data_IF_473323566356
#
_entry.id   IF_473323566356
#
_cell.length_a   1.000
_cell.length_b   1.000
_cell.length_c   1.000
_cell.angle_alpha   90.00
_cell.angle_beta   90.00
_cell.angle_gamma   90.00
#
_symmetry.space_group_name_H-M   'P 1'
#
loop_
_entity.id
_entity.type
_entity.pdbx_description
1 polymer ?
#
# COMPACT_ATOMS: atom_id res chain seq x y z
N UNK A 1 -34.43 -20.00 -3.87
CA UNK A 1 -33.22 -19.13 -2.67
C UNK A 1 -32.15 -18.72 -3.71
N UNK A 2 -31.66 -17.95 -4.14
CA UNK A 2 -30.31 -17.04 -4.92
C UNK A 2 -29.36 -17.05 -4.14
N UNK A 3 -28.93 -17.71 -4.03
CA UNK A 3 -27.57 -16.44 -2.96
C UNK A 3 -26.74 -15.59 -3.71
N UNK A 4 -26.86 -14.38 -3.80
CA UNK A 4 -26.14 -14.01 -4.34
C UNK A 4 -24.43 -13.58 -3.24
N UNK A 5 -23.53 -13.94 -4.06
CA UNK A 5 -22.12 -14.05 -3.63
C UNK A 5 -21.69 -12.74 -4.17
N UNK A 6 -22.46 -11.75 -2.92
CA UNK A 6 -21.53 -10.51 -3.57
C UNK A 6 -20.00 -10.65 -2.71
N UNK A 7 -19.11 -10.43 -4.11
CA UNK A 7 -17.79 -9.97 -4.02
C UNK A 7 -17.46 -8.31 -2.80
N UNK A 8 -16.65 -8.62 -1.56
CA UNK A 8 -16.78 -7.27 -0.98
C UNK A 8 -15.75 -6.77 -1.65
N UNK A 9 -16.37 -5.24 -1.63
CA UNK A 9 -15.58 -4.20 -2.63
C UNK A 9 -14.27 -3.92 -2.13
N UNK A 10 -13.18 -3.93 -2.13
CA UNK A 10 -11.66 -3.39 -1.81
C UNK A 10 -12.00 -1.99 -0.97
N UNK A 11 -12.95 -1.08 -0.89
CA UNK A 11 -13.36 -0.03 -1.03
C UNK A 11 -13.96 -0.04 0.78
N UNK A 12 -14.07 -1.10 1.29
CA UNK A 12 -15.19 -1.29 2.50
C UNK A 12 -14.02 -0.74 3.85
N UNK A 13 -14.49 0.10 4.46
CA UNK A 13 -13.61 0.42 5.75
C UNK A 13 -13.21 -0.88 6.78
N UNK A 14 -14.53 -1.80 6.85
CA UNK A 14 -13.94 -2.73 7.93
C UNK A 14 -14.52 -4.26 7.44
N UNK A 15 -13.55 -4.61 6.62
CA UNK A 15 -13.96 -6.19 6.09
C UNK A 15 -14.03 -7.42 6.61
N UNK A 16 -15.54 -8.18 6.60
CA UNK A 16 -15.68 -9.13 7.76
C UNK A 16 -15.55 -10.17 7.54
N UNK A 17 -15.29 -10.72 6.26
CA UNK A 17 -14.57 -12.00 5.81
C UNK A 17 -13.46 -12.66 5.79
N UNK A 18 -13.13 -13.91 6.51
CA UNK A 18 -11.39 -14.25 6.46
C UNK A 18 -10.93 -13.94 6.20
N UNK A 19 -9.55 -13.42 6.56
CA UNK A 19 -8.15 -12.99 5.65
C UNK A 19 -7.32 -13.98 5.46
N UNK A 20 -7.67 -14.15 3.90
CA UNK A 20 -6.57 -15.36 3.57
C UNK A 20 -5.17 -14.85 2.96
N UNK A 21 -4.33 -14.80 3.88
CA UNK A 21 -3.15 -13.95 3.09
C UNK A 21 -2.14 -14.76 2.48
N UNK A 22 -1.64 -14.13 1.52
CA UNK A 22 -0.06 -14.45 0.80
C UNK A 22 0.54 -14.13 0.64
N UNK A 23 2.33 -14.68 0.68
CA UNK A 23 3.46 -13.95 0.46
C UNK A 23 3.68 -14.00 -0.75
N UNK A 24 4.24 -12.47 -1.40
CA UNK A 24 4.86 -12.75 -3.03
C UNK A 24 6.49 -11.79 -2.26
N UNK A 25 6.61 -12.36 -3.44
CA UNK A 25 8.86 -11.90 -2.96
C UNK A 25 8.66 -10.56 -3.99
N UNK A 26 9.53 -10.07 -4.02
CA UNK A 26 9.85 -8.67 -5.47
C UNK A 26 10.91 -7.92 -5.28
N UNK A 27 11.70 -8.02 -6.59
CA UNK A 27 13.09 -7.30 -6.81
C UNK A 27 12.12 -5.74 -7.24
N UNK A 28 12.66 -4.81 -6.39
CA UNK A 28 12.04 -3.05 -6.65
C UNK A 28 12.83 -2.33 -6.20
N UNK A 29 13.73 -1.26 -6.89
CA UNK A 29 14.41 -0.21 -6.89
C UNK A 29 15.48 -1.42 -6.35
N UNK A 30 15.97 -2.76 -7.17
CA UNK A 30 17.27 -3.12 -6.91
C UNK A 30 17.41 -4.04 -4.96
N UNK A 31 16.24 -3.97 -4.71
CA UNK A 31 15.80 -3.99 -3.09
C UNK A 31 15.28 -5.70 -3.27
N UNK A 32 15.60 -6.54 -2.49
CA UNK A 32 14.32 -7.94 -2.79
C UNK A 32 13.49 -7.50 -1.46
N UNK A 33 12.24 -7.64 -1.98
CA UNK A 33 11.07 -6.87 -1.32
C UNK A 33 10.14 -8.24 -0.77
N UNK A 34 9.89 -8.61 0.58
CA UNK A 34 8.61 -9.54 0.63
C UNK A 34 7.64 -8.77 1.22
N UNK A 35 6.07 -9.05 0.91
CA UNK A 35 5.25 -8.41 0.99
C UNK A 35 3.96 -9.98 1.61
N UNK A 36 3.29 -9.38 1.83
CA UNK A 36 2.00 -10.28 2.89
C UNK A 36 0.89 -9.48 2.03
N UNK A 37 -0.27 -9.96 1.19
CA UNK A 37 -1.02 -9.20 0.60
C UNK A 37 -2.27 -10.44 0.96
N UNK A 38 -3.39 -10.07 1.03
CA UNK A 38 -4.96 -10.88 1.04
C UNK A 38 -6.18 -10.79 0.28
N UNK A 39 -7.17 -11.56 1.03
CA UNK A 39 -8.27 -10.71 0.41
C UNK A 39 -8.83 -9.52 1.21
N UNK A 40 -9.64 -8.99 0.15
CA UNK A 40 -9.93 -7.82 0.54
C UNK A 40 -9.05 -6.38 0.40
N UNK A 41 -8.04 -7.13 -0.35
CA UNK A 41 -7.13 -5.61 -0.72
C UNK A 41 -6.60 -5.98 -2.41
N UNK A 42 -5.85 -4.74 -2.66
CA UNK A 42 -5.87 -5.12 -4.28
C UNK A 42 -4.57 -5.22 -4.62
N UNK A 43 -4.59 -6.14 -5.73
CA UNK A 43 -3.29 -6.84 -6.25
C UNK A 43 -2.98 -7.86 -5.46
N UNK A 44 -3.83 -8.90 -5.18
CA UNK A 44 -3.24 -9.81 -4.23
C UNK A 44 -2.25 -10.43 -4.33
N UNK A 45 -2.21 -11.25 -5.62
CA UNK A 45 -1.17 -12.33 -6.37
C UNK A 45 0.30 -11.55 -6.84
N UNK A 46 0.33 -10.64 -6.77
CA UNK A 46 1.54 -9.78 -7.44
C UNK A 46 1.73 -8.18 -6.96
N UNK A 47 3.14 -7.36 -7.61
CA UNK A 47 2.57 -5.96 -7.22
C UNK A 47 2.14 -6.04 -8.77
N UNK A 48 1.35 -5.07 -8.86
CA UNK A 48 0.72 -4.54 -9.78
C UNK A 48 1.48 -4.03 -10.77
N UNK A 49 1.29 -4.30 -12.44
CA UNK A 49 2.55 -3.14 -12.96
C UNK A 49 2.56 -1.40 -12.99
N UNK A 50 1.28 -0.78 -12.91
CA UNK A 50 1.38 0.42 -12.39
C UNK A 50 1.93 0.84 -11.08
N UNK A 51 2.08 0.24 -10.15
CA UNK A 51 2.37 0.18 -8.45
C UNK A 51 4.20 0.21 -9.11
N UNK A 52 4.30 -1.20 -9.76
CA UNK A 52 6.03 -1.39 -10.13
C UNK A 52 6.50 -0.09 -10.97
N UNK A 53 5.61 0.57 -11.75
CA UNK A 53 6.27 1.78 -12.79
C UNK A 53 6.38 3.17 -11.87
N UNK A 54 5.25 3.04 -11.13
CA UNK A 54 5.47 3.85 -9.76
C UNK A 54 6.76 4.24 -9.32
N UNK A 55 6.65 3.35 -8.72
CA UNK A 55 8.04 2.47 -7.51
C UNK A 55 9.53 3.17 -8.49
N UNK A 56 9.37 2.33 -9.65
CA UNK A 56 10.90 2.55 -10.45
C UNK A 56 11.05 3.61 -10.98
N UNK A 57 9.81 4.64 -11.34
CA UNK A 57 10.00 6.01 -12.22
C UNK A 57 10.19 7.40 -11.32
N UNK A 58 9.78 6.93 -9.78
CA UNK A 58 9.27 8.13 -8.96
C UNK A 58 10.62 8.49 -8.55
N UNK A 59 11.10 9.99 -9.08
CA UNK A 59 11.86 11.02 -8.63
C UNK A 59 11.61 11.37 -7.13
N UNK A 60 12.41 10.72 -6.59
CA UNK A 60 12.14 10.92 -4.48
C UNK A 60 13.94 11.59 -3.95
N UNK A 61 13.99 12.33 -3.91
CA UNK A 61 15.78 12.29 -3.19
C UNK A 61 15.78 11.92 -1.69
N UNK A 62 16.64 12.03 -1.29
CA UNK A 62 17.01 11.60 0.37
C UNK A 62 16.70 12.90 0.96
N UNK A 63 16.17 12.21 2.16
CA UNK A 63 15.44 13.74 3.35
C UNK A 63 14.20 13.62 3.01
N UNK A 64 13.70 13.73 1.76
CA UNK A 64 12.14 14.40 1.07
C UNK A 64 10.88 13.39 2.47
N UNK A 65 9.99 13.94 2.72
CA UNK A 65 8.57 13.38 3.42
C UNK A 65 7.51 12.84 2.11
N UNK A 66 7.43 11.97 2.00
CA UNK A 66 6.18 11.29 1.49
C UNK A 66 5.10 10.46 1.44
N UNK A 67 3.70 11.05 1.08
CA UNK A 67 2.70 10.34 0.99
C UNK A 67 2.33 9.51 0.48
N UNK A 68 1.72 8.15 0.50
CA UNK A 68 1.58 7.45 -0.28
C UNK A 68 -0.27 7.23 0.35
N UNK A 69 -0.77 7.65 -0.66
CA UNK A 69 -2.40 7.29 -0.94
C UNK A 69 -3.28 6.45 -1.17
N UNK A 70 -4.17 5.77 -0.56
CA UNK A 70 -4.32 4.41 -1.34
C UNK A 70 -3.23 3.72 -1.12
N UNK A 71 -2.64 3.68 -0.13
CA UNK A 71 -1.57 2.77 -0.19
C UNK A 71 -1.74 1.37 -0.43
N UNK A 72 -2.79 0.52 0.03
CA UNK A 72 -3.60 -1.04 0.09
C UNK A 72 -2.45 -1.48 0.83
N UNK A 73 -1.98 -2.67 0.62
CA UNK A 73 -0.74 -3.59 1.50
C UNK A 73 0.94 -2.66 1.38
N UNK A 74 0.70 -1.64 1.53
CA UNK A 74 1.92 -0.52 0.95
C UNK A 74 3.21 -0.99 0.04
N UNK A 75 3.00 -1.53 -0.98
CA UNK A 75 4.09 -1.86 -1.83
C UNK A 75 4.65 -0.45 -2.27
N UNK A 76 4.34 0.61 -2.29
CA UNK A 76 4.85 2.01 -2.79
C UNK A 76 5.72 2.32 -1.54
N UNK A 77 5.16 2.76 -0.16
CA UNK A 77 5.89 2.83 0.83
C UNK A 77 7.02 2.48 1.31
N UNK A 78 6.83 1.12 1.23
CA UNK A 78 7.89 0.01 1.94
C UNK A 78 8.84 0.30 0.64
N UNK A 79 8.48 -0.47 -0.47
CA UNK A 79 9.61 -0.13 -1.30
C UNK A 79 10.64 0.97 -1.75
N UNK A 80 10.09 1.92 -1.16
CA UNK A 80 11.24 3.21 -1.32
C UNK A 80 11.37 3.83 0.01
N UNK A 81 10.83 3.25 1.03
CA UNK A 81 11.42 3.20 2.64
C UNK A 81 12.65 2.55 2.60
N UNK A 82 12.82 1.58 1.82
CA UNK A 82 13.61 0.23 1.35
C UNK A 82 14.90 0.63 0.72
N UNK A 83 14.92 1.59 -0.40
CA UNK A 83 15.71 1.73 -1.43
C UNK A 83 16.55 3.25 -1.31
N UNK A 84 15.50 4.33 -0.31
CA UNK A 84 15.94 5.32 0.21
C UNK A 84 16.13 5.77 1.31
N UNK A 85 17.62 6.02 1.44
CA UNK A 85 18.03 6.92 2.98
C UNK A 85 16.83 8.19 3.44
N UNK A 86 16.83 7.89 4.59
CA UNK A 86 16.27 9.15 5.48
C UNK A 86 15.07 9.59 4.66
N UNK A 87 14.10 8.47 4.23
CA UNK A 87 13.04 9.08 3.48
C UNK A 87 12.18 8.69 4.76
N UNK A 88 10.89 9.75 4.72
CA UNK A 88 9.76 9.66 5.55
C UNK A 88 8.84 9.41 4.96
N UNK A 89 8.09 8.01 5.63
CA UNK A 89 6.99 7.62 4.43
C UNK A 89 5.94 7.47 5.94
N UNK A 90 4.65 8.17 5.60
CA UNK A 90 3.47 8.31 5.27
C UNK A 90 2.41 7.26 4.52
N UNK A 91 1.89 6.19 4.69
CA UNK A 91 1.35 5.37 4.08
C UNK A 91 -0.35 5.65 4.50
N UNK A 92 -1.11 5.79 4.09
CA UNK A 92 -2.99 5.61 4.25
C UNK A 92 -3.89 5.32 3.18
N UNK A 93 -4.57 4.93 3.14
CA UNK A 93 -5.83 3.88 3.27
C UNK A 93 -6.98 3.51 3.93
N UNK A 94 -8.16 3.53 3.34
CA UNK A 94 -9.81 3.61 3.83
C UNK A 94 -9.89 2.19 4.33
N UNK A 95 -9.60 1.37 3.82
CA UNK A 95 -9.70 0.11 4.03
C UNK A 95 -8.22 -0.04 5.23
N UNK A 96 -9.00 -1.36 6.93
CA UNK A 96 -8.22 -1.38 7.91
C UNK A 96 -7.39 -2.32 7.55
N UNK A 97 -7.86 -3.44 6.72
CA UNK A 97 -7.02 -4.70 6.40
C UNK A 97 -5.95 -4.61 5.52
N UNK A 98 -6.50 -3.54 4.54
CA UNK A 98 -5.44 -3.00 3.68
C UNK A 98 -3.89 -2.08 4.59
N UNK A 99 -4.49 -1.19 5.65
CA UNK A 99 -3.68 -0.48 6.71
C UNK A 99 -2.58 -1.66 7.76
N UNK A 100 -3.62 -2.83 8.10
CA UNK A 100 -2.88 -3.85 8.88
C UNK A 100 -1.77 -4.95 7.72
N UNK A 101 -2.28 -5.03 6.72
CA UNK A 101 -0.74 -5.53 5.81
C UNK A 101 -0.19 -4.47 5.71
N UNK A 102 0.15 -3.37 5.48
CA UNK A 102 0.94 -2.00 5.33
C UNK A 102 1.99 -2.44 7.00
N UNK A 103 1.06 -2.28 7.75
CA UNK A 103 1.84 -2.26 8.97
C UNK A 103 2.69 -3.71 8.75
N UNK A 104 2.29 -4.78 8.71
CA UNK A 104 2.71 -5.97 8.64
C UNK A 104 4.28 -5.62 7.58
N UNK A 105 3.91 -5.68 6.40
CA UNK A 105 4.88 -5.28 5.48
C UNK A 105 6.09 -3.83 5.68
N UNK A 106 5.81 -3.30 6.56
CA UNK A 106 6.62 -2.38 7.27
C UNK A 106 7.91 -3.18 7.96
N UNK A 107 7.32 -4.22 9.30
CA UNK A 107 7.78 -4.96 9.96
C UNK A 107 8.73 -6.07 9.33
N UNK A 108 8.53 -6.62 8.34
CA UNK A 108 8.84 -7.90 7.95
C UNK A 108 10.10 -7.06 6.96
N UNK A 109 10.06 -5.91 5.95
CA UNK A 109 10.95 -5.26 5.35
C UNK A 109 12.03 -4.71 5.94
N UNK A 110 11.74 -4.40 7.14
CA UNK A 110 12.33 -3.72 8.48
C UNK A 110 13.24 -1.99 8.25
N UNK A 111 11.68 -1.78 7.74
CA UNK A 111 11.96 -0.03 7.43
C UNK A 111 11.22 0.73 8.05
N UNK A 112 11.57 1.94 8.31
CA UNK A 112 11.15 2.92 8.79
C UNK A 112 9.69 3.99 7.63
N UNK A 113 8.59 3.38 8.43
CA UNK A 113 7.29 4.28 8.08
C UNK A 113 6.51 3.60 8.68
N UNK A 114 5.40 4.61 8.62
CA UNK A 114 3.41 4.76 9.38
C UNK A 114 2.83 4.38 8.21
N UNK A 115 1.83 3.46 8.47
CA UNK A 115 1.03 3.48 7.91
C UNK A 115 -0.57 3.62 8.81
N UNK A 116 -1.68 4.36 8.39
CA UNK A 116 -2.57 4.92 9.04
C UNK A 116 -4.17 4.60 8.15
N UNK A 117 -4.96 4.31 8.80
CA UNK A 117 -6.47 4.56 8.46
C UNK A 117 -6.89 6.04 8.20
N UNK A 118 -7.57 6.15 6.83
CA UNK A 118 -8.00 7.72 6.45
C UNK A 118 -8.45 7.46 5.00
N UNK A 119 -9.72 7.95 5.40
CA UNK A 119 -10.67 8.45 4.13
C UNK A 119 -9.70 9.57 3.08
N UNK A 120 -9.06 9.40 1.89
CA UNK A 120 -8.23 10.19 1.59
C UNK A 120 -7.34 11.18 2.64
N UNK A 121 -7.64 12.12 3.28
CA UNK A 121 -6.92 13.27 3.77
C UNK A 121 -7.40 13.53 5.23
N UNK A 122 -8.64 13.25 5.08
CA UNK A 122 -9.40 13.44 6.75
C UNK A 122 -8.34 13.02 8.10
N UNK A 123 -7.23 11.70 8.26
CA UNK A 123 -6.70 12.06 8.59
C UNK A 123 -5.33 12.23 9.02
N UNK A 124 -4.74 13.25 7.73
CA UNK A 124 -3.19 13.72 7.52
C UNK A 124 -3.39 15.35 7.38
N UNK A 125 -2.54 15.48 8.69
CA UNK A 125 -2.45 16.77 9.14
C UNK A 125 -0.97 17.49 8.31
N UNK A 126 -0.14 16.97 8.24
CA UNK A 126 1.14 17.00 8.05
C UNK A 126 1.31 17.31 6.37
N UNK A 127 2.22 18.06 6.37
CA UNK A 127 2.32 18.48 4.88
C UNK A 127 3.77 17.38 3.86
N UNK A 128 3.74 16.97 3.35
CA UNK A 128 4.91 16.26 2.29
C UNK A 128 5.34 17.11 0.76
N UNK A 129 7.01 16.54 0.72
CA UNK A 129 7.22 17.45 -0.60
C UNK A 129 6.75 16.78 -2.28
N UNK A 130 6.36 15.15 -1.68
CA UNK A 130 5.76 14.34 -2.59
C UNK A 130 4.70 13.65 -2.42
N UNK A 131 3.48 13.67 -3.18
CA UNK A 131 1.76 12.69 -3.27
C UNK A 131 2.29 11.73 -4.18
N UNK A 132 1.83 10.28 -3.80
CA UNK A 132 1.86 8.98 -4.45
C UNK A 132 0.98 8.89 -4.31
N UNK A 133 0.32 8.57 -5.53
CA UNK A 133 -0.92 7.68 -5.83
C UNK A 133 -1.34 7.03 -7.34
N UNK A 134 -1.44 5.36 -6.84
CA UNK A 134 -1.82 4.73 -7.87
C UNK A 134 -3.25 4.36 -7.60
N UNK A 135 -4.09 5.57 -8.60
CA UNK A 135 -5.55 5.38 -8.06
C UNK A 135 -6.25 4.21 -8.61
N UNK A 136 -7.28 3.30 -7.91
CA UNK A 136 -7.99 2.61 -8.28
C UNK A 136 -8.72 3.12 -10.13
N UNK A 137 -8.26 2.06 -10.84
CA UNK A 137 -8.77 2.43 -12.05
C UNK A 137 -10.41 1.25 -12.38
N UNK A 138 -11.41 2.36 -12.12
CA UNK A 138 -12.63 1.57 -12.87
C UNK A 138 -12.75 1.64 -14.17
N UNK A 139 -12.55 0.44 -14.64
CA UNK A 139 -13.41 0.08 -16.12
C UNK A 139 -15.16 0.47 -16.09
N UNK A 140 -15.56 1.22 -16.64
CA UNK A 140 -16.71 1.63 -16.90
C UNK A 140 -17.59 0.60 -17.59
#
# INVERSE_FOLDING_TARGET
MVQDNQTEHYFTKTPTSRLKERKIISVLRGKELTFFTGSGVFSIERIDPGTRLLIEKSRITEGQSILDLGCGYGAVGVALAKAIRKLKVLMADINERAVMLAKKNIKINEVKAKAIQSDIFENIKEKFDVILLNPPQTAG
#
